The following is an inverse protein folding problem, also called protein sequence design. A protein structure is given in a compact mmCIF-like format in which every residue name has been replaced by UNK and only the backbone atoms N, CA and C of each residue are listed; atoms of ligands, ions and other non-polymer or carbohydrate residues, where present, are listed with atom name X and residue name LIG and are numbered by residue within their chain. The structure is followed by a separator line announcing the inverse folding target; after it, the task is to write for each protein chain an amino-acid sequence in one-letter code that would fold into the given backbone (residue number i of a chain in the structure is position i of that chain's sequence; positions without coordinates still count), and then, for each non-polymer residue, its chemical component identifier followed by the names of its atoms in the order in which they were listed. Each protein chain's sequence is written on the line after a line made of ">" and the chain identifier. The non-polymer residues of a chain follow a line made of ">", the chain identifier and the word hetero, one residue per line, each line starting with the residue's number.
data_IF_952056421881
#
_entry.id   IF_952056421881
#
_cell.length_a   1.000
_cell.length_b   1.000
_cell.length_c   1.000
_cell.angle_alpha   90.00
_cell.angle_beta   90.00
_cell.angle_gamma   90.00
#
_symmetry.space_group_name_H-M   'P 1'
#
loop_
_entity.id
_entity.type
_entity.pdbx_description
1 polymer ?
#
# COMPACT_ATOMS: atom_id res chain seq x y z
N UNK A 1 -2.88 63.93 -49.79
CA UNK A 1 -3.73 64.83 -48.89
C UNK A 1 -4.43 63.93 -48.32
N UNK A 2 -4.39 64.75 -46.39
CA UNK A 2 -5.66 64.08 -45.96
C UNK A 2 -6.74 63.32 -45.88
N UNK A 3 -7.14 62.54 -45.56
CA UNK A 3 -7.57 62.03 -44.23
C UNK A 3 -9.50 62.37 -44.27
N UNK A 4 -10.62 61.55 -44.34
CA UNK A 4 -10.83 61.33 -42.85
C UNK A 4 -12.27 59.91 -43.28
N UNK A 5 -12.18 59.12 -42.06
CA UNK A 5 -12.77 58.44 -41.06
C UNK A 5 -14.36 58.48 -40.80
N UNK A 6 -14.90 57.50 -40.57
CA UNK A 6 -16.09 57.12 -39.97
C UNK A 6 -17.09 56.20 -41.14
N UNK A 7 -18.04 55.15 -40.75
CA UNK A 7 -18.33 54.36 -39.47
C UNK A 7 -19.49 53.90 -40.12
N UNK A 8 -19.96 52.55 -39.65
CA UNK A 8 -20.67 51.89 -39.27
C UNK A 8 -20.72 49.80 -39.38
N UNK A 9 -20.11 49.57 -38.25
CA UNK A 9 -20.40 48.30 -38.54
C UNK A 9 -21.47 47.96 -36.95
N UNK A 10 -22.52 47.77 -37.60
CA UNK A 10 -23.59 46.72 -36.98
C UNK A 10 -24.57 45.88 -37.94
N UNK A 11 -24.66 44.45 -38.35
CA UNK A 11 -25.96 44.13 -39.03
C UNK A 11 -25.66 42.60 -38.53
N UNK A 12 -26.32 41.96 -37.52
CA UNK A 12 -27.33 40.69 -37.67
C UNK A 12 -26.26 39.17 -37.63
N UNK A 13 -25.80 39.66 -36.34
CA UNK A 13 -25.73 38.03 -36.17
C UNK A 13 -27.11 37.92 -34.53
N UNK A 14 -28.29 37.18 -35.16
CA UNK A 14 -29.61 37.57 -33.81
C UNK A 14 -30.33 36.24 -35.05
N UNK A 15 -29.69 35.39 -35.15
CA UNK A 15 -30.64 33.66 -35.32
C UNK A 15 -30.16 32.73 -35.08
N UNK A 16 -29.73 32.25 -33.86
CA UNK A 16 -29.64 30.77 -33.67
C UNK A 16 -29.71 30.35 -32.22
N UNK A 17 -30.89 30.50 -31.67
CA UNK A 17 -30.91 29.83 -29.92
C UNK A 17 -32.46 28.93 -30.10
N UNK A 18 -32.14 27.83 -30.70
CA UNK A 18 -32.88 26.39 -30.17
C UNK A 18 -32.82 26.29 -28.83
N UNK A 19 -33.97 26.48 -28.39
CA UNK A 19 -34.42 26.14 -27.09
C UNK A 19 -34.47 24.35 -26.81
N UNK A 20 -32.94 24.34 -26.11
CA UNK A 20 -32.93 22.91 -25.21
C UNK A 20 -34.10 22.57 -24.06
N UNK A 21 -35.24 22.06 -23.46
CA UNK A 21 -35.70 21.92 -22.73
C UNK A 21 -34.95 21.21 -22.05
N UNK A 22 -33.88 21.39 -20.67
CA UNK A 22 -33.94 20.30 -19.94
C UNK A 22 -34.83 18.95 -19.85
N UNK A 23 -34.06 18.06 -20.01
CA UNK A 23 -34.85 16.67 -19.75
C UNK A 23 -34.08 16.76 -17.95
N UNK A 24 -35.34 16.65 -17.44
CA UNK A 24 -35.19 16.25 -15.80
C UNK A 24 -34.78 14.83 -16.10
N UNK A 25 -33.66 14.96 -15.62
CA UNK A 25 -33.05 12.97 -15.50
C UNK A 25 -33.78 12.86 -14.09
N UNK A 26 -34.16 11.67 -14.55
CA UNK A 26 -35.01 10.97 -13.32
C UNK A 26 -34.35 10.96 -12.14
N UNK A 27 -34.64 11.97 -10.72
CA UNK A 27 -33.99 11.88 -9.59
C UNK A 27 -33.61 10.50 -9.10
N UNK A 28 -32.42 10.19 -8.93
CA UNK A 28 -32.38 8.51 -8.62
C UNK A 28 -32.23 9.30 -7.24
N UNK A 29 -33.53 9.17 -6.27
CA UNK A 29 -33.77 9.36 -5.20
C UNK A 29 -32.87 8.40 -4.56
N UNK A 30 -32.04 9.17 -2.95
CA UNK A 30 -30.83 8.36 -2.72
C UNK A 30 -31.24 6.93 -2.42
N UNK A 31 -30.11 6.12 -2.96
CA UNK A 31 -30.18 4.63 -2.70
C UNK A 31 -29.43 4.56 -1.96
N UNK A 32 -28.66 5.27 -1.11
CA UNK A 32 -27.94 4.92 0.17
C UNK A 32 -28.41 6.12 0.97
N UNK A 33 -28.98 6.45 2.19
CA UNK A 33 -29.00 7.42 3.02
C UNK A 33 -27.61 8.03 3.63
N UNK A 34 -27.70 8.79 3.42
CA UNK A 34 -25.90 9.57 3.99
C UNK A 34 -26.25 10.57 5.35
N UNK A 35 -26.06 9.58 6.66
CA UNK A 35 -25.70 10.03 7.59
C UNK A 35 -24.78 10.81 7.72
N UNK A 36 -24.36 11.88 7.57
CA UNK A 36 -22.99 12.84 7.68
C UNK A 36 -22.27 12.61 9.18
N UNK A 37 -20.63 11.83 8.90
CA UNK A 37 -19.83 11.61 9.63
C UNK A 37 -18.75 12.01 9.56
N UNK A 38 -18.07 12.39 10.51
CA UNK A 38 -16.86 12.98 10.10
C UNK A 38 -15.70 12.37 9.38
N UNK A 39 -15.52 10.84 10.07
CA UNK A 39 -14.47 9.90 8.83
C UNK A 39 -15.53 9.23 7.79
N UNK A 40 -16.23 9.84 7.49
CA UNK A 40 -17.07 9.55 5.89
C UNK A 40 -16.07 10.75 5.71
N UNK A 41 -15.26 11.85 5.62
CA UNK A 41 -14.53 12.22 4.99
C UNK A 41 -13.61 12.03 4.15
N UNK A 42 -12.82 11.22 5.10
CA UNK A 42 -11.61 10.30 4.49
C UNK A 42 -12.22 9.23 3.91
N UNK A 43 -13.18 8.69 3.73
CA UNK A 43 -13.67 7.96 3.17
C UNK A 43 -14.59 8.16 1.39
N UNK A 44 -14.77 9.76 1.59
CA UNK A 44 -15.55 10.30 0.70
C UNK A 44 -14.53 11.34 -0.07
N UNK A 45 -13.62 11.32 0.31
CA UNK A 45 -12.21 12.00 -0.22
C UNK A 45 -11.65 10.99 -1.49
N UNK A 46 -12.18 9.60 -1.16
CA UNK A 46 -11.37 8.45 -2.06
C UNK A 46 -12.20 8.40 -3.21
N UNK A 47 -13.14 8.80 -3.92
CA UNK A 47 -14.30 8.45 -5.06
C UNK A 47 -12.87 8.41 -6.52
N UNK A 48 -11.84 8.95 -6.29
CA UNK A 48 -10.92 8.67 -6.95
C UNK A 48 -9.78 7.48 -7.07
N UNK A 49 -10.72 6.30 -7.09
CA UNK A 49 -9.46 5.28 -7.20
C UNK A 49 -9.06 4.60 -8.73
N UNK A 50 -8.03 5.18 -8.90
CA UNK A 50 -7.58 4.59 -10.06
C UNK A 50 -6.24 4.12 -9.47
N UNK A 51 -5.72 3.87 -8.47
CA UNK A 51 -4.43 3.84 -8.00
C UNK A 51 -3.78 3.09 -6.57
N UNK A 52 -4.98 1.81 -6.51
CA UNK A 52 -4.21 0.91 -5.49
C UNK A 52 -4.05 0.89 -4.31
N UNK A 53 -4.42 2.10 -3.60
CA UNK A 53 -4.37 2.41 -1.76
C UNK A 53 -4.86 1.35 -1.03
N UNK A 54 -4.29 1.46 -0.12
CA UNK A 54 -4.66 0.69 1.18
C UNK A 54 -5.89 1.12 1.97
N UNK A 55 -7.30 0.97 2.55
CA UNK A 55 -7.96 2.13 3.12
C UNK A 55 -7.80 1.52 4.16
N UNK A 56 -7.12 0.59 4.96
CA UNK A 56 -6.79 -0.04 6.79
C UNK A 56 -5.69 1.25 6.96
N UNK A 57 -4.77 1.35 5.98
CA UNK A 57 -3.69 2.54 6.12
C UNK A 57 -4.13 3.62 6.48
N UNK A 58 -5.21 3.89 5.61
CA UNK A 58 -5.68 5.42 5.58
C UNK A 58 -6.85 5.60 6.75
N UNK A 59 -7.09 4.64 6.78
CA UNK A 59 -8.19 5.39 8.17
C UNK A 59 -7.28 5.14 9.67
N UNK A 60 -6.36 4.04 9.59
CA UNK A 60 -5.40 4.47 10.79
C UNK A 60 -4.73 5.62 10.77
N UNK A 61 -3.89 6.04 9.34
CA UNK A 61 -3.76 7.41 9.41
C UNK A 61 -4.38 8.22 9.78
N UNK A 62 -5.31 8.60 9.97
CA UNK A 62 -6.20 9.86 9.96
C UNK A 62 -6.69 9.41 11.46
N UNK A 63 -6.67 8.99 12.32
CA UNK A 63 -6.86 8.37 13.59
C UNK A 63 -6.09 8.41 14.49
N UNK A 64 -4.87 8.43 13.95
CA UNK A 64 -3.42 8.91 14.88
C UNK A 64 -3.38 10.18 14.66
N UNK A 65 -3.97 11.07 13.74
CA UNK A 65 -3.41 12.57 13.09
C UNK A 65 -3.54 13.20 14.71
N UNK A 66 -4.63 13.06 15.78
CA UNK A 66 -5.09 14.11 17.16
C UNK A 66 -4.50 12.95 18.22
N UNK A 67 -3.78 11.64 17.73
CA UNK A 67 -3.77 11.07 19.23
C UNK A 67 -2.14 10.85 18.76
N UNK A 68 -1.79 11.86 19.81
CA UNK A 68 -0.19 12.04 20.25
C UNK A 68 0.45 10.42 20.93
N UNK A 69 -0.30 9.60 21.84
CA UNK A 69 0.76 8.55 22.01
C UNK A 69 0.85 7.25 20.63
N UNK A 70 -0.53 7.35 20.17
CA UNK A 70 -0.34 6.65 18.94
C UNK A 70 0.98 6.95 17.90
N UNK A 71 1.25 8.18 17.68
CA UNK A 71 1.84 8.57 16.93
C UNK A 71 3.04 8.76 17.42
N UNK A 72 3.83 8.95 18.61
CA UNK A 72 4.57 7.99 19.24
C UNK A 72 4.83 6.80 19.25
N UNK A 73 3.75 5.92 19.57
CA UNK A 73 4.25 4.44 19.43
C UNK A 73 4.48 4.26 17.56
N UNK A 74 3.89 4.61 16.56
CA UNK A 74 4.49 4.64 15.05
C UNK A 74 5.87 4.86 15.39
N UNK A 75 5.98 6.34 15.74
CA UNK A 75 7.87 6.51 15.84
C UNK A 75 8.48 6.05 16.05
N UNK A 76 8.43 5.30 17.46
CA UNK A 76 9.15 4.20 17.98
C UNK A 76 9.39 2.62 17.36
N UNK A 77 7.97 2.37 17.22
CA UNK A 77 8.36 1.22 15.87
C UNK A 77 9.12 1.15 14.48
N UNK A 78 8.64 2.25 13.74
CA UNK A 78 9.86 2.60 13.11
C UNK A 78 11.13 2.89 12.70
N UNK A 79 11.21 3.46 14.08
CA UNK A 79 13.11 3.68 14.74
C UNK A 79 13.52 2.45 15.04
N UNK A 80 12.94 1.17 15.98
CA UNK A 80 13.34 0.09 16.17
C UNK A 80 13.43 -0.70 14.86
N UNK A 81 12.81 -0.75 13.76
CA UNK A 81 12.83 -1.20 12.58
C UNK A 81 14.41 -0.84 11.74
N UNK A 82 14.48 0.43 11.69
CA UNK A 82 15.95 1.15 11.02
C UNK A 82 17.08 0.61 11.71
N UNK A 83 17.10 0.28 13.30
CA UNK A 83 18.12 0.30 14.12
C UNK A 83 18.22 -1.19 13.78
N UNK A 84 17.45 -2.28 13.72
CA UNK A 84 17.43 -3.18 13.68
C UNK A 84 17.95 -3.92 12.27
N UNK A 85 17.97 -2.97 11.13
CA UNK A 85 18.67 -3.53 9.89
C UNK A 85 19.92 -3.02 10.03
N UNK A 86 20.34 -1.24 10.52
CA UNK A 86 21.46 -0.98 10.28
C UNK A 86 22.70 -2.36 11.36
N UNK A 87 22.19 -2.57 12.67
CA UNK A 87 22.46 -3.77 13.07
C UNK A 87 23.05 -4.57 12.20
N UNK A 88 21.60 -5.34 11.99
CA UNK A 88 22.21 -6.64 11.26
C UNK A 88 22.89 -6.79 10.53
N UNK A 89 22.99 -5.81 9.34
CA UNK A 89 23.84 -5.86 8.34
C UNK A 89 25.21 -4.82 8.76
N UNK A 90 25.95 -4.40 9.82
CA UNK A 90 27.02 -4.56 10.26
C UNK A 90 27.79 -5.87 10.43
N UNK A 91 27.12 -6.82 11.59
CA UNK A 91 27.68 -8.12 11.91
C UNK A 91 27.27 -8.88 10.74
N UNK A 92 26.39 -9.23 10.00
CA UNK A 92 26.36 -9.88 8.94
C UNK A 92 27.72 -9.74 7.76
N UNK A 93 27.70 -8.49 7.52
CA UNK A 93 28.62 -8.14 7.26
C UNK A 93 30.34 -8.60 7.31
N UNK A 94 30.53 -8.56 8.27
CA UNK A 94 31.67 -9.19 8.97
C UNK A 94 31.56 -11.04 8.90
N UNK A 95 30.43 -11.26 9.49
CA UNK A 95 30.49 -12.47 9.05
C UNK A 95 30.40 -13.17 7.78
N UNK A 96 29.97 -12.46 7.12
CA UNK A 96 29.94 -12.80 5.05
C UNK A 96 31.52 -12.82 4.77
N UNK A 97 31.98 -11.56 4.99
CA UNK A 97 33.34 -11.48 4.76
C UNK A 97 34.09 -12.65 5.21
N UNK A 98 34.25 -13.18 6.55
CA UNK A 98 34.98 -13.95 7.04
C UNK A 98 34.50 -15.15 6.21
N UNK A 99 33.16 -15.93 6.18
CA UNK A 99 32.72 -16.83 5.17
C UNK A 99 33.68 -17.17 3.55
N UNK A 100 33.14 -15.86 3.05
CA UNK A 100 34.13 -14.83 1.70
C UNK A 100 35.34 -15.69 1.87
N UNK A 101 36.30 -15.03 2.78
CA UNK A 101 37.65 -15.45 2.67
C UNK A 101 37.75 -16.92 3.00
N UNK A 102 37.15 -17.93 3.53
CA UNK A 102 37.17 -18.97 3.52
C UNK A 102 36.97 -19.88 2.79
N UNK A 103 36.01 -19.52 1.47
CA UNK A 103 35.38 -20.27 0.11
C UNK A 103 36.99 -19.28 -0.63
N UNK A 104 37.50 -18.32 -0.63
CA UNK A 104 38.52 -18.06 -1.85
C UNK A 104 39.88 -18.87 -1.26
N UNK A 105 39.84 -18.94 -0.33
CA UNK A 105 41.30 -19.57 0.65
C UNK A 105 41.00 -21.01 0.31
N UNK A 106 39.93 -21.73 0.06
CA UNK A 106 39.64 -23.39 -0.22
C UNK A 106 40.00 -23.24 -1.76
N UNK A 107 39.24 -21.74 -2.50
CA UNK A 107 40.00 -22.01 -3.98
C UNK A 107 40.80 -22.09 -4.72
N UNK A 108 42.23 -21.11 -3.95
CA UNK A 108 43.43 -20.92 -3.81
C UNK A 108 43.72 -22.53 -3.71
N UNK A 109 43.19 -22.90 -2.55
CA UNK A 109 44.08 -24.42 -2.35
C UNK A 109 43.77 -25.58 -3.37
N UNK A 110 42.49 -25.78 -3.85
CA UNK A 110 42.16 -26.32 -5.01
C UNK A 110 43.10 -26.34 -6.01
N UNK A 111 43.79 -25.08 -6.11
CA UNK A 111 44.96 -24.88 -7.52
C UNK A 111 46.08 -25.18 -7.45
N UNK A 112 46.35 -26.00 -6.25
CA UNK A 112 47.52 -26.45 -5.48
C UNK A 112 48.01 -27.76 -5.90
N UNK A 113 48.78 -28.05 -7.10
CA UNK A 113 49.71 -29.51 -7.45
C UNK A 113 50.28 -30.45 -5.98
N UNK A 114 50.70 -29.59 -5.21
CA UNK A 114 51.27 -30.72 -4.67
C UNK A 114 50.27 -31.42 -3.51
N UNK A 115 49.88 -32.95 -3.37
CA UNK A 115 49.01 -33.56 -2.62
C UNK A 115 49.17 -33.17 -1.21
N UNK A 116 50.50 -33.08 -0.66
CA UNK A 116 50.82 -33.05 0.91
C UNK A 116 50.74 -31.65 1.18
N UNK A 117 51.04 -30.45 0.62
CA UNK A 117 50.44 -29.23 0.66
C UNK A 117 49.43 -28.81 0.88
N UNK A 118 48.66 -29.31 -0.07
CA UNK A 118 47.31 -29.08 -0.80
C UNK A 118 46.89 -30.09 0.72
N UNK A 119 46.11 -30.85 0.55
CA UNK A 119 45.99 -31.59 2.39
C UNK A 119 46.49 -30.74 4.01
N UNK A 120 47.77 -30.40 3.70
CA UNK A 120 47.74 -29.58 4.96
C UNK A 120 47.05 -28.54 4.73
N UNK A 121 46.30 -27.62 4.21
CA UNK A 121 46.40 -26.18 3.62
C UNK A 121 44.86 -26.69 4.36
N UNK A 122 43.88 -27.58 3.74
CA UNK A 122 42.56 -28.09 3.70
C UNK A 122 42.24 -28.35 5.34
N UNK A 123 42.85 -29.08 6.20
CA UNK A 123 42.83 -29.49 7.23
C UNK A 123 43.31 -27.84 8.09
N UNK A 124 43.95 -27.04 8.08
CA UNK A 124 43.87 -26.35 8.59
C UNK A 124 42.74 -24.97 8.28
N UNK A 125 42.24 -24.70 7.42
CA UNK A 125 41.22 -24.27 6.84
C UNK A 125 39.62 -24.78 7.79
N UNK A 126 40.01 -26.30 7.28
CA UNK A 126 38.51 -26.58 7.85
C UNK A 126 38.82 -26.19 9.90
N UNK A 127 39.85 -26.57 10.85
CA UNK A 127 40.26 -26.29 11.55
C UNK A 127 39.59 -24.88 11.93
N UNK A 128 40.28 -23.82 11.67
CA UNK A 128 39.84 -22.38 11.38
C UNK A 128 38.46 -22.23 11.27
N UNK A 129 38.24 -22.43 10.18
CA UNK A 129 36.55 -22.02 9.86
C UNK A 129 35.48 -22.61 11.18
N UNK A 130 35.93 -23.98 11.57
CA UNK A 130 34.90 -24.71 12.78
C UNK A 130 35.18 -23.96 13.47
N UNK A 131 36.36 -23.29 14.39
CA UNK A 131 36.41 -22.43 15.23
C UNK A 131 36.08 -21.47 15.37
N UNK A 132 35.74 -20.75 14.30
CA UNK A 132 35.41 -19.50 14.37
C UNK A 132 33.87 -19.62 14.11
N UNK A 133 33.18 -20.88 13.51
CA UNK A 133 32.08 -21.22 13.75
C UNK A 133 31.22 -20.61 15.22
N UNK A 134 32.32 -21.72 15.83
CA UNK A 134 31.72 -21.80 17.18
C UNK A 134 32.02 -20.23 18.07
N UNK A 135 33.02 -19.90 17.85
CA UNK A 135 33.24 -18.51 18.63
C UNK A 135 32.07 -17.51 17.91
N UNK A 136 31.10 -17.50 17.54
CA UNK A 136 30.31 -16.51 16.37
C UNK A 136 29.40 -17.45 16.69
N UNK A 137 28.92 -18.17 16.96
CA UNK A 137 27.31 -19.45 17.37
C UNK A 137 26.59 -18.26 17.85
N UNK A 138 26.91 -17.90 19.28
CA UNK A 138 26.13 -16.75 20.34
C UNK A 138 25.80 -15.91 18.98
N UNK A 139 26.45 -15.04 18.66
CA UNK A 139 26.16 -13.80 17.29
C UNK A 139 25.33 -14.21 16.92
N UNK A 140 25.61 -15.38 15.56
CA UNK A 140 24.17 -16.23 14.97
C UNK A 140 23.18 -16.10 15.73
N UNK A 141 23.05 -17.18 16.82
CA UNK A 141 21.76 -16.83 17.68
C UNK A 141 20.44 -15.99 18.10
N UNK A 142 21.78 -14.69 19.00
CA UNK A 142 21.21 -13.30 18.52
C UNK A 142 20.65 -12.49 17.22
N UNK A 143 21.28 -12.86 16.34
CA UNK A 143 20.82 -12.35 15.02
C UNK A 143 19.61 -12.96 14.82
N UNK A 144 19.08 -14.15 14.72
CA UNK A 144 18.27 -15.63 14.14
C UNK A 144 16.89 -14.76 15.07
N UNK A 145 17.32 -14.99 16.63
CA UNK A 145 16.05 -14.23 17.69
C UNK A 145 16.12 -12.38 16.91
N UNK A 146 16.71 -12.10 16.45
CA UNK A 146 16.34 -10.44 16.03
C UNK A 146 15.76 -10.42 14.91
N UNK A 147 15.89 -11.39 13.97
CA UNK A 147 14.71 -11.50 12.82
C UNK A 147 13.81 -12.12 13.00
N UNK A 148 13.58 -12.63 14.13
CA UNK A 148 11.99 -13.66 14.46
C UNK A 148 11.17 -12.39 15.28
N UNK A 149 11.88 -11.11 15.89
CA UNK A 149 11.32 -10.87 16.68
C UNK A 149 10.93 -9.23 15.55
N UNK A 150 11.59 -8.93 14.75
CA UNK A 150 11.59 -8.06 13.39
C UNK A 150 9.98 -8.78 13.00
N UNK A 151 9.96 -9.97 12.99
CA UNK A 151 8.46 -10.77 12.07
C UNK A 151 7.63 -10.20 12.82
N UNK A 152 7.78 -10.46 13.87
CA UNK A 152 6.69 -10.80 15.08
C UNK A 152 5.82 -9.37 15.39
N UNK A 153 7.20 -8.22 15.48
CA UNK A 153 6.55 -6.51 15.58
C UNK A 153 6.07 -6.45 14.27
N UNK A 154 6.13 -6.83 13.22
CA UNK A 154 5.85 -6.20 12.28
C UNK A 154 4.01 -6.90 11.80
N UNK A 155 4.36 -8.02 12.41
CA UNK A 155 2.62 -8.98 12.64
C UNK A 155 1.57 -8.23 13.52
N UNK A 156 2.39 -7.98 15.21
CA UNK A 156 1.34 -7.11 15.69
C UNK A 156 1.30 -5.85 15.16
N UNK A 157 2.05 -4.83 14.59
CA UNK A 157 1.97 -3.81 13.98
C UNK A 157 0.02 -3.62 13.54
N UNK A 158 0.27 -4.98 12.06
CA UNK A 158 -0.47 -4.97 11.06
C UNK A 158 -2.06 -5.82 12.23
N UNK A 159 -1.90 -6.33 12.94
CA UNK A 159 -3.12 -6.64 13.78
C UNK A 159 -3.74 -5.30 14.47
N UNK A 160 -2.99 -4.83 14.93
CA UNK A 160 -3.25 -3.83 15.57
C UNK A 160 -4.21 -2.43 14.86
N UNK A 161 -3.31 -2.07 13.72
CA UNK A 161 -4.28 -1.54 12.48
C UNK A 161 -5.64 -1.78 12.30
N UNK A 162 -5.49 -2.94 12.01
CA UNK A 162 -6.77 -3.56 11.56
C UNK A 162 -7.68 -3.84 12.54
N UNK A 163 -7.68 -4.04 13.87
CA UNK A 163 -8.40 -4.15 15.17
C UNK A 163 -8.71 -2.27 15.75
N UNK A 164 -7.92 -1.84 15.22
CA UNK A 164 -8.10 0.00 15.85
C UNK A 164 -8.86 0.55 14.38
N UNK A 165 -9.25 0.23 13.13
CA UNK A 165 -9.88 0.54 12.03
C UNK A 165 -11.00 -0.35 11.70
N UNK A 166 -11.18 -1.37 12.35
CA UNK A 166 -12.29 -2.07 12.15
C UNK A 166 -14.08 -1.19 13.25
N UNK A 167 -13.65 -0.69 13.58
CA UNK A 167 -15.27 -0.15 14.46
C UNK A 167 -15.38 0.85 13.36
N UNK A 168 -14.21 2.12 12.66
CA UNK A 168 -14.87 3.16 12.05
C UNK A 168 -15.27 2.40 10.46
N UNK A 169 -15.07 1.05 10.18
CA UNK A 169 -15.35 0.62 8.79
C UNK A 169 -16.65 0.14 9.27
N UNK A 170 -17.11 -0.56 10.57
CA UNK A 170 -18.54 -0.76 10.95
C UNK A 170 -19.44 0.59 10.82
N UNK A 171 -18.94 1.61 11.47
CA UNK A 171 -19.33 2.74 11.94
C UNK A 171 -20.45 3.07 10.20
N UNK A 172 -19.20 3.23 8.87
CA UNK A 172 -19.40 3.72 7.81
C UNK A 172 -20.31 2.42 7.27
N UNK A 173 -20.53 1.34 7.21
CA UNK A 173 -21.27 0.18 6.69
C UNK A 173 -22.50 0.60 7.55
N UNK A 174 -22.91 0.32 8.91
CA UNK A 174 -24.30 1.34 9.46
C UNK A 174 -24.45 2.36 8.81
N UNK A 175 -23.90 3.50 8.71
CA UNK A 175 -24.25 4.99 8.04
C UNK A 175 -25.17 4.95 6.76
N UNK A 176 -24.82 3.70 5.97
CA UNK A 176 -24.78 3.46 4.69
C UNK A 176 -25.52 2.47 4.69
N UNK A 177 -26.83 2.06 4.99
CA UNK A 177 -27.40 1.16 4.57
C UNK A 177 -27.74 0.77 3.07
N UNK A 178 -27.40 -0.07 2.94
CA UNK A 178 -27.74 -0.71 0.95
C UNK A 178 -29.43 -0.64 0.90
N UNK A 179 -30.06 0.15 0.47
CA UNK A 179 -31.35 -0.18 -0.19
C UNK A 179 -31.83 -1.26 -1.24
N UNK A 180 -32.58 -2.03 -1.12
CA UNK A 180 -32.65 -3.07 -2.29
C UNK A 180 -34.03 -2.62 -3.19
N UNK A 181 -34.80 -1.58 -2.73
CA UNK A 181 -36.13 -1.41 -3.63
C UNK A 181 -35.97 -0.69 -4.81
N UNK A 182 -34.90 0.09 -5.00
CA UNK A 182 -34.42 0.88 -6.01
C UNK A 182 -33.39 -0.40 -6.96
N UNK A 183 -33.28 -1.18 -6.53
CA UNK A 183 -32.25 -2.28 -7.67
C UNK A 183 -32.94 -3.00 -8.27
N UNK A 184 -34.43 -3.30 -7.16
CA UNK A 184 -35.56 -4.08 -8.10
C UNK A 184 -36.40 -3.21 -8.85
N UNK A 185 -36.45 -1.92 -8.57
CA UNK A 185 -37.18 -1.20 -9.59
C UNK A 185 -36.11 -1.55 -10.70
N UNK A 186 -34.82 -1.20 -10.81
CA UNK A 186 -33.67 -1.15 -11.80
C UNK A 186 -34.68 -1.91 -12.52
N UNK A 187 -34.24 -4.04 -11.86
CA UNK A 187 -34.59 -5.01 -12.61
C UNK A 187 -35.79 -4.73 -13.22
N UNK A 188 -36.83 -4.27 -12.40
CA UNK A 188 -38.04 -3.96 -13.39
C UNK A 188 -38.15 -3.74 -15.20
N UNK A 189 -37.58 -2.35 -14.45
CA UNK A 189 -38.02 -1.61 -15.86
C UNK A 189 -37.19 -2.16 -17.03
N UNK A 190 -35.94 -2.76 -16.67
CA UNK A 190 -34.66 -4.02 -17.69
C UNK A 190 -35.55 -4.77 -18.28
N UNK A 191 -36.54 -6.15 -17.24
CA UNK A 191 -37.17 -7.00 -17.81
C UNK A 191 -38.20 -6.52 -18.28
N UNK A 192 -39.24 -5.37 -18.39
CA UNK A 192 -39.99 -4.97 -19.07
C UNK A 192 -39.38 -4.60 -20.48
N UNK A 193 -38.75 -3.81 -20.44
CA UNK A 193 -37.98 -3.68 -21.76
C UNK A 193 -37.51 -4.71 -22.24
N UNK A 194 -37.01 -5.62 -21.88
CA UNK A 194 -36.39 -7.30 -22.64
C UNK A 194 -37.87 -7.70 -22.53
N UNK A 195 -39.18 -7.88 -22.52
CA UNK A 195 -40.41 -8.21 -22.81
C UNK A 195 -40.62 -7.33 -23.83
N UNK A 196 -40.59 -6.23 -24.11
CA UNK A 196 -40.56 -5.21 -25.41
C UNK A 196 -39.97 -5.55 -26.64
N UNK A 197 -38.98 -5.76 -26.41
CA UNK A 197 -37.90 -6.43 -27.32
C UNK A 197 -38.45 -7.67 -28.17
N UNK A 198 -38.56 -8.75 -27.53
CA UNK A 198 -39.06 -10.11 -27.84
C UNK A 198 -40.09 -10.08 -28.41
N UNK A 199 -41.14 -9.26 -28.16
CA UNK A 199 -42.31 -9.26 -28.75
C UNK A 199 -42.56 -8.37 -30.58
N UNK A 200 -41.40 -7.83 -30.81
CA UNK A 200 -41.11 -6.97 -31.92
C UNK A 200 -39.96 -8.23 -32.72
N UNK A 201 -39.58 -9.41 -32.27
CA UNK A 201 -38.96 -10.52 -33.30
C UNK A 201 -40.09 -11.21 -33.26
#
# INVERSE_FOLDING_TARGET
>A
MKKILFASALALCALSCKENKPRQAPAVENAVDNAAYSVSNSIKKNTRYSDGGNLVHEIYHELIKNDKALQDLEVRIENTFKETEDVLSEYMNVIDKSETYYNDAKALTNSLTDSAAKKEIENALKLSSEKYHLKTQTTRDLIKKIKANKIALYEQQMVFKIKKTLPEIEKYQNAHPLKTDQLNQCIKKQNDLLAELKKIQ
#
